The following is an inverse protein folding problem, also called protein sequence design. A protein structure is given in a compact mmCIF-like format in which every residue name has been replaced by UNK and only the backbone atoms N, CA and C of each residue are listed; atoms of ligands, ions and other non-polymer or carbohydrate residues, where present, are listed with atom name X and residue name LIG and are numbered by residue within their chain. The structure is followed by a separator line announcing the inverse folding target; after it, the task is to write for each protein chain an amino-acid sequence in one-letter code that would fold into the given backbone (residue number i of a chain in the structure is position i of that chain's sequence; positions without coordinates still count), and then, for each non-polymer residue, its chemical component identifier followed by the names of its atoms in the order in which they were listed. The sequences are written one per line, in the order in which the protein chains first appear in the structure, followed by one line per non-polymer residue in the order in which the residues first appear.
data_IF_998035832053
#
_entry.id   IF_998035832053
#
_cell.length_a   1.000
_cell.length_b   1.000
_cell.length_c   1.000
_cell.angle_alpha   90.00
_cell.angle_beta   90.00
_cell.angle_gamma   90.00
#
_symmetry.space_group_name_H-M   'P 1'
#
loop_
_entity.id
_entity.type
_entity.pdbx_description
1 polymer ?
#
# COMPACT_ATOMS: atom_id res chain seq x y z
N UNK A 1 9.77 0.63 -7.49
CA UNK A 1 9.94 -0.40 -9.10
C UNK A 1 10.59 1.42 -10.23
N UNK A 2 11.03 1.27 -11.17
CA UNK A 2 11.95 1.79 -12.00
C UNK A 2 10.79 2.07 -12.89
N UNK A 3 10.32 3.71 -12.90
CA UNK A 3 9.41 4.10 -13.52
C UNK A 3 9.72 3.81 -15.04
N UNK A 4 9.24 2.88 -16.05
CA UNK A 4 9.61 2.68 -17.18
C UNK A 4 8.45 3.41 -18.11
N UNK A 5 9.13 4.36 -18.46
CA UNK A 5 8.24 5.23 -19.61
C UNK A 5 8.10 3.98 -20.91
N UNK A 6 6.98 3.40 -21.14
CA UNK A 6 6.68 2.53 -22.54
C UNK A 6 6.21 3.77 -23.73
N UNK A 7 6.87 3.72 -24.18
CA UNK A 7 6.05 4.95 -25.69
C UNK A 7 5.53 4.14 -26.61
N UNK A 8 3.77 4.62 -25.59
CA UNK A 8 3.06 4.51 -26.61
C UNK A 8 2.96 4.99 -28.02
N UNK A 9 2.90 5.08 -29.69
CA UNK A 9 2.88 5.57 -30.23
C UNK A 9 1.72 6.12 -30.80
N UNK A 10 0.41 6.93 -30.17
CA UNK A 10 -0.84 7.44 -30.64
C UNK A 10 -0.19 8.07 -31.85
N UNK A 11 -1.91 7.88 -32.79
CA UNK A 11 -2.15 8.35 -33.93
C UNK A 11 -2.49 9.96 -33.79
N UNK A 12 -3.22 10.60 -34.83
CA UNK A 12 -3.62 11.82 -34.42
C UNK A 12 -4.72 11.85 -33.31
N UNK A 13 -4.41 12.53 -32.45
CA UNK A 13 -5.72 12.43 -30.74
C UNK A 13 -6.27 13.70 -31.29
N UNK A 14 -7.78 13.51 -30.92
CA UNK A 14 -8.38 14.72 -30.54
C UNK A 14 -9.01 14.86 -29.16
N UNK A 15 -8.46 16.05 -28.10
CA UNK A 15 -9.07 15.83 -26.57
C UNK A 15 -7.83 15.66 -26.12
N UNK A 16 -8.10 15.50 -24.77
CA UNK A 16 -6.88 14.94 -23.50
C UNK A 16 -7.46 13.62 -22.96
N UNK A 17 -6.29 12.67 -22.78
CA UNK A 17 -6.59 11.83 -22.17
C UNK A 17 -5.75 11.17 -21.32
N UNK A 18 -5.80 10.22 -20.38
CA UNK A 18 -4.39 9.67 -19.58
C UNK A 18 -4.48 8.30 -20.12
N UNK A 19 -3.40 7.85 -20.39
CA UNK A 19 -2.73 6.83 -20.85
C UNK A 19 -1.76 6.04 -20.18
N UNK A 20 -1.99 4.71 -20.11
CA UNK A 20 -1.30 3.61 -18.80
C UNK A 20 -1.44 3.86 -17.82
N UNK A 21 -2.61 3.86 -17.27
CA UNK A 21 -3.07 4.34 -15.67
C UNK A 21 -3.59 2.68 -15.82
N UNK A 22 -3.32 1.92 -14.31
CA UNK A 22 -4.15 0.67 -14.48
C UNK A 22 -4.73 0.89 -13.30
N UNK A 23 -5.66 -0.22 -13.78
CA UNK A 23 -7.18 -0.45 -12.30
C UNK A 23 -6.72 -0.32 -11.25
N UNK A 24 -5.36 -1.13 -11.15
CA UNK A 24 -4.86 -1.35 -9.73
C UNK A 24 -3.48 -1.65 -9.56
N UNK A 25 -2.68 -1.60 -8.50
CA UNK A 25 -1.33 -1.49 -8.88
C UNK A 25 -0.83 -2.27 -7.13
N UNK A 26 -0.03 -2.85 -6.77
CA UNK A 26 0.33 -3.35 -5.98
C UNK A 26 1.75 -2.45 -4.98
N UNK A 27 1.75 -2.09 -3.68
CA UNK A 27 2.43 -1.15 -2.90
C UNK A 27 2.83 -2.12 -1.54
N UNK A 28 4.18 -2.06 -1.41
CA UNK A 28 4.50 -2.67 0.14
C UNK A 28 3.76 -1.12 0.66
N UNK A 29 3.67 -2.11 2.05
CA UNK A 29 3.50 -0.86 3.13
C UNK A 29 4.92 -0.23 4.07
N UNK A 30 4.92 0.63 4.59
CA UNK A 30 6.52 1.18 5.13
C UNK A 30 7.50 1.31 3.99
N UNK A 31 6.49 1.92 2.61
CA UNK A 31 7.30 2.72 1.61
C UNK A 31 7.64 3.83 1.62
N UNK A 32 8.99 4.07 1.64
CA UNK A 32 9.67 5.53 2.21
C UNK A 32 8.63 6.50 1.06
N UNK A 33 8.41 7.34 1.86
CA UNK A 33 8.42 9.00 1.48
C UNK A 33 9.51 9.35 -0.03
N UNK A 34 8.56 9.53 -1.10
CA UNK A 34 9.43 9.87 -2.39
C UNK A 34 9.03 8.60 -3.63
N UNK A 35 8.69 7.28 -2.60
CA UNK A 35 8.62 5.95 -3.19
C UNK A 35 7.12 6.10 -4.40
N UNK A 36 8.00 5.86 -5.79
CA UNK A 36 7.17 5.69 -6.89
C UNK A 36 6.03 4.48 -7.37
N UNK A 37 4.79 4.84 -7.36
CA UNK A 37 4.07 4.21 -6.94
C UNK A 37 3.54 3.44 -8.14
N UNK A 38 3.24 4.28 -9.27
CA UNK A 38 3.06 4.48 -10.91
C UNK A 38 3.21 5.41 -11.75
N UNK A 39 3.69 5.46 -13.08
CA UNK A 39 3.86 6.26 -13.91
C UNK A 39 2.96 6.20 -15.42
N UNK A 40 2.23 7.32 -15.80
CA UNK A 40 1.05 7.20 -16.76
C UNK A 40 1.56 8.33 -17.70
N UNK A 41 1.27 8.53 -18.56
CA UNK A 41 1.40 9.60 -19.71
C UNK A 41 0.31 10.22 -19.91
N UNK A 42 -0.29 11.22 -20.24
CA UNK A 42 -1.36 12.24 -20.79
C UNK A 42 -0.68 12.34 -22.37
N UNK A 43 -2.07 12.16 -23.14
CA UNK A 43 -2.05 12.45 -24.70
C UNK A 43 -2.90 13.56 -24.31
N UNK A 44 -2.45 14.54 -25.56
CA UNK A 44 -3.07 16.12 -25.80
C UNK A 44 -3.18 16.09 -27.13
N UNK A 45 -3.86 16.65 -27.35
CA UNK A 45 -4.05 17.42 -28.83
C UNK A 45 -3.09 18.11 -29.28
N UNK A 46 -2.28 18.35 -30.27
CA UNK A 46 -1.30 19.04 -30.95
C UNK A 46 -1.46 20.83 -30.91
N UNK A 47 -0.26 21.49 -30.24
CA UNK A 47 -0.45 22.48 -29.55
C UNK A 47 -0.83 22.36 -28.44
N UNK A 48 -1.67 22.41 -27.57
CA UNK A 48 -2.45 21.75 -26.43
C UNK A 48 -1.11 21.80 -25.71
N UNK A 49 -1.16 22.43 -24.32
CA UNK A 49 -0.50 22.26 -23.04
C UNK A 49 -1.64 22.01 -21.91
N UNK A 50 -1.22 21.65 -20.56
CA UNK A 50 -2.05 21.03 -19.25
C UNK A 50 -1.95 22.52 -18.70
N UNK A 51 -2.81 22.55 -18.30
CA UNK A 51 -3.14 23.66 -17.41
C UNK A 51 -2.87 23.87 -15.92
N UNK A 52 -2.52 25.18 -15.57
CA UNK A 52 -1.67 25.03 -14.29
C UNK A 52 -1.94 24.89 -12.91
N UNK A 53 -1.64 23.81 -12.48
CA UNK A 53 -2.24 23.15 -11.25
C UNK A 53 -2.92 21.74 -11.62
N UNK A 54 -2.73 21.09 -12.24
CA UNK A 54 -3.01 20.09 -12.89
C UNK A 54 -1.57 19.47 -13.57
N UNK A 55 -1.55 17.84 -13.24
CA UNK A 55 -2.40 16.83 -12.45
C UNK A 55 -2.53 17.48 -11.42
N UNK A 56 -4.04 16.49 -10.29
CA UNK A 56 -4.26 16.46 -9.42
C UNK A 56 -4.91 15.22 -8.88
N UNK A 57 -4.54 14.85 -7.70
CA UNK A 57 -6.00 13.79 -7.04
C UNK A 57 -6.90 14.41 -6.33
N UNK A 58 -7.99 14.53 -7.31
CA UNK A 58 -9.24 15.24 -7.24
C UNK A 58 -9.96 14.41 -5.66
N UNK A 59 -9.78 13.51 -5.65
CA UNK A 59 -10.73 12.57 -4.53
C UNK A 59 -9.78 10.99 -4.46
N UNK A 60 -9.56 10.43 -2.81
CA UNK A 60 -9.74 9.71 -2.74
C UNK A 60 -10.26 8.71 -1.74
N UNK A 61 -10.63 7.68 -1.74
CA UNK A 61 -11.27 6.63 -1.33
C UNK A 61 -10.55 5.59 -0.36
N UNK A 62 -10.20 5.67 1.07
CA UNK A 62 -10.68 6.34 2.05
C UNK A 62 -9.61 7.68 1.91
N UNK A 63 -10.56 8.68 2.13
CA UNK A 63 -9.77 10.08 2.46
C UNK A 63 -7.87 9.93 2.71
N UNK A 64 -7.25 9.84 2.09
CA UNK A 64 -5.97 10.11 2.80
C UNK A 64 -4.54 11.17 2.12
N UNK A 65 -4.01 12.01 2.71
CA UNK A 65 -2.62 12.47 1.97
C UNK A 65 -1.69 11.70 2.01
N UNK A 66 -1.45 10.84 1.74
CA UNK A 66 -0.47 9.41 1.72
C UNK A 66 0.17 9.46 0.19
N UNK A 67 -0.53 9.93 -0.67
CA UNK A 67 -0.12 10.12 -2.12
C UNK A 67 -0.26 11.64 -3.16
N UNK A 68 0.63 11.58 -3.46
CA UNK A 68 1.02 12.73 -4.29
C UNK A 68 0.72 12.14 -5.75
N UNK A 69 0.57 13.27 -6.94
CA UNK A 69 0.94 13.39 -8.74
C UNK A 69 1.45 14.54 -8.54
N UNK A 70 2.72 14.00 -9.58
CA UNK A 70 3.29 15.15 -10.38
C UNK A 70 3.91 15.03 -11.78
N UNK A 71 4.19 15.94 -12.40
CA UNK A 71 4.67 16.44 -13.54
C UNK A 71 6.22 16.00 -13.97
N UNK A 72 6.39 14.99 -14.05
CA UNK A 72 7.78 14.30 -14.47
C UNK A 72 8.52 15.32 -15.71
N UNK A 73 7.78 15.47 -17.12
CA UNK A 73 7.74 16.15 -18.03
C UNK A 73 6.68 16.74 -18.43
N UNK A 74 6.40 17.23 -19.55
CA UNK A 74 5.11 18.07 -19.93
C UNK A 74 4.01 17.19 -20.34
N UNK A 75 4.04 15.65 -20.67
CA UNK A 75 3.41 14.90 -20.83
C UNK A 75 2.82 13.52 -19.91
N UNK A 76 4.32 13.39 -19.17
CA UNK A 76 4.75 12.59 -18.32
C UNK A 76 4.58 12.72 -16.58
N UNK A 77 3.68 11.79 -16.04
CA UNK A 77 3.40 11.60 -14.53
C UNK A 77 3.46 10.73 -13.95
N UNK A 78 3.44 11.25 -12.56
CA UNK A 78 4.22 10.08 -11.31
C UNK A 78 3.26 9.92 -10.02
N UNK A 79 3.05 9.26 -10.06
CA UNK A 79 2.26 9.01 -8.46
C UNK A 79 3.16 8.15 -7.36
N UNK A 80 3.35 9.38 -5.92
CA UNK A 80 4.16 9.06 -5.14
C UNK A 80 4.04 8.86 -4.05
N UNK A 81 4.52 8.02 -2.99
CA UNK A 81 4.27 8.23 -1.40
C UNK A 81 5.14 9.53 -0.90
N UNK A 82 4.20 10.00 -0.26
CA UNK A 82 4.30 11.42 0.88
C UNK A 82 4.77 11.06 1.85
N UNK A 83 4.20 9.80 2.39
CA UNK A 83 4.67 9.67 3.74
C UNK A 83 4.46 10.21 4.79
N UNK A 84 3.54 10.59 5.32
CA UNK A 84 2.63 11.11 5.93
C UNK A 84 0.76 11.04 6.30
N UNK A 85 0.21 9.92 6.73
CA UNK A 85 0.90 8.70 7.21
C UNK A 85 1.61 7.95 7.17
N UNK A 86 2.53 6.84 7.92
CA UNK A 86 3.34 5.88 7.14
C UNK A 86 1.66 5.00 6.74
N UNK A 87 2.25 4.39 5.18
CA UNK A 87 1.49 3.28 4.92
C UNK A 87 1.84 1.72 5.66
N UNK A 88 0.26 1.57 6.51
CA UNK A 88 0.72 0.49 7.73
C UNK A 88 -0.22 -0.33 7.13
N UNK A 89 -0.39 -2.32 6.87
CA UNK A 89 -1.25 -3.19 6.60
C UNK A 89 -1.87 -3.08 7.55
N UNK A 90 -1.34 -3.25 9.09
CA UNK A 90 -2.13 -3.77 9.84
C UNK A 90 -3.14 -2.37 10.47
N UNK A 91 -3.47 -1.75 9.71
CA UNK A 91 -4.10 -0.58 9.75
C UNK A 91 -5.45 -0.35 9.18
N UNK A 92 -6.47 0.35 9.86
CA UNK A 92 -7.86 -0.17 8.93
C UNK A 92 -8.02 0.19 7.41
N UNK A 93 -7.23 0.28 6.71
CA UNK A 93 -7.31 0.99 5.32
C UNK A 93 -5.59 0.31 4.55
N UNK A 94 -6.40 -0.99 3.86
CA UNK A 94 -5.17 -1.83 3.04
C UNK A 94 -5.46 -1.63 1.73
N UNK A 95 -6.64 -0.60 1.03
CA UNK A 95 -6.80 -0.32 -0.39
C UNK A 95 -7.25 1.15 -0.44
N UNK A 96 -6.33 2.05 -1.51
CA UNK A 96 -6.94 3.05 -1.53
C UNK A 96 -6.97 3.36 -2.73
N UNK A 97 -7.95 4.13 -3.51
CA UNK A 97 -8.77 4.39 -4.58
C UNK A 97 -9.04 5.97 -5.04
N UNK A 98 -8.09 6.01 -5.83
CA UNK A 98 -7.63 7.55 -6.53
C UNK A 98 -8.44 8.22 -7.49
N UNK A 99 -9.10 9.07 -7.51
CA UNK A 99 -9.18 9.75 -8.89
C UNK A 99 -8.52 10.92 -9.22
N UNK A 100 -7.67 10.93 -10.06
CA UNK A 100 -6.66 11.49 -11.16
C UNK A 100 -7.48 12.37 -12.31
N UNK A 101 -7.39 13.43 -11.73
CA UNK A 101 -7.90 14.53 -12.98
C UNK A 101 -6.78 15.30 -13.50
N UNK A 102 -6.68 15.42 -14.74
CA UNK A 102 -6.08 16.74 -16.02
C UNK A 102 -7.08 17.13 -16.60
N UNK A 103 -6.34 18.75 -16.40
CA UNK A 103 -7.12 19.45 -17.59
C UNK A 103 -6.41 20.00 -18.34
N UNK A 104 -6.72 20.49 -19.75
CA UNK A 104 -5.86 21.28 -20.60
C UNK A 104 -6.14 22.98 -20.64
N UNK A 105 -5.54 23.42 -21.35
CA UNK A 105 -5.77 25.19 -21.32
C UNK A 105 -6.67 24.91 -22.47
N UNK A 106 -7.46 24.41 -23.01
CA UNK A 106 -8.26 24.33 -23.71
C UNK A 106 -10.28 23.98 -22.89
N UNK A 107 -9.70 23.22 -21.63
CA UNK A 107 -10.93 23.33 -20.88
C UNK A 107 -11.74 21.75 -20.97
N UNK A 108 -10.72 21.06 -22.20
CA UNK A 108 -10.79 19.79 -22.20
C UNK A 108 -10.34 18.74 -20.38
N UNK A 109 -10.76 17.41 -20.23
CA UNK A 109 -10.64 17.28 -19.18
C UNK A 109 -11.03 15.90 -19.22
N UNK A 110 -10.09 15.15 -18.27
CA UNK A 110 -10.29 13.35 -17.85
C UNK A 110 -9.98 12.87 -16.66
N UNK A 111 -10.76 11.90 -16.45
CA UNK A 111 -10.61 11.62 -15.09
C UNK A 111 -10.42 10.21 -14.82
N UNK A 112 -9.42 9.52 -14.78
CA UNK A 112 -9.70 8.63 -14.23
C UNK A 112 -8.95 8.01 -12.72
N UNK A 113 -9.57 6.82 -12.63
CA UNK A 113 -9.01 6.27 -11.23
C UNK A 113 -8.05 4.71 -11.34
N UNK A 114 -7.38 5.08 -10.01
CA UNK A 114 -6.51 4.08 -9.49
C UNK A 114 -6.82 3.57 -8.43
N UNK A 115 -6.41 2.65 -8.18
CA UNK A 115 -6.97 1.51 -6.81
C UNK A 115 -5.67 1.06 -6.48
N UNK A 116 -4.74 1.38 -6.01
CA UNK A 116 -3.71 1.41 -4.54
C UNK A 116 -4.03 0.22 -3.78
N UNK A 117 -3.13 -1.01 -3.77
CA UNK A 117 -3.50 -2.13 -2.64
C UNK A 117 -1.96 -2.28 -1.84
N UNK A 118 -2.26 -1.96 -0.69
CA UNK A 118 -1.10 -2.77 0.21
C UNK A 118 -0.79 -3.78 0.27
N UNK A 119 0.43 -3.92 0.68
CA UNK A 119 1.02 -6.05 0.61
C UNK A 119 1.75 -5.72 1.83
N UNK A 120 1.20 -6.74 2.58
CA UNK A 120 1.73 -6.56 4.06
C UNK A 120 3.58 -7.19 3.60
N UNK A 121 4.63 -6.36 4.81
CA UNK A 121 5.71 -6.32 4.87
C UNK A 121 5.96 -7.49 6.05
N UNK A 122 6.80 -8.41 6.72
CA UNK A 122 6.81 -8.75 7.84
C UNK A 122 7.74 -8.13 8.70
N UNK A 123 6.83 -7.69 9.83
CA UNK A 123 7.06 -6.85 10.92
C UNK A 123 7.43 -7.88 12.36
N UNK A 124 8.27 -7.01 13.56
CA UNK A 124 7.75 -7.64 14.47
C UNK A 124 6.38 -8.06 15.54
N UNK A 125 6.17 -8.41 15.93
CA UNK A 125 4.83 -7.88 17.04
C UNK A 125 4.74 -6.58 17.35
N UNK A 126 4.20 -6.06 17.56
CA UNK A 126 3.94 -4.10 18.43
C UNK A 126 3.03 -4.52 19.22
N UNK A 127 3.12 -4.94 20.59
CA UNK A 127 2.01 -4.44 21.70
C UNK A 127 1.83 -3.05 21.81
N UNK A 128 0.39 -2.58 21.44
CA UNK A 128 -0.06 -1.32 21.73
C UNK A 128 -0.42 -0.48 23.26
N UNK A 129 0.33 -2.01 24.28
CA UNK A 129 -0.22 -2.32 25.60
C UNK A 129 0.86 -2.78 26.25
N UNK A 130 1.69 -2.15 27.36
CA UNK A 130 2.78 -2.78 28.19
C UNK A 130 1.75 -3.45 29.06
N UNK A 131 0.66 -3.67 29.14
CA UNK A 131 -0.05 -4.80 30.51
C UNK A 131 -0.07 -6.17 29.49
N UNK A 132 -0.02 -6.55 28.30
CA UNK A 132 0.15 -7.92 27.44
C UNK A 132 0.99 -8.68 27.58
N UNK A 133 1.11 -9.26 28.66
CA UNK A 133 1.97 -10.44 28.76
C UNK A 133 1.74 -11.28 27.64
N UNK A 134 3.37 -12.00 27.49
CA UNK A 134 3.30 -12.62 26.57
C UNK A 134 4.15 -14.03 27.55
N UNK A 135 3.26 -14.81 27.45
CA UNK A 135 3.25 -15.93 28.75
C UNK A 135 4.33 -17.44 27.22
N UNK A 136 5.06 -17.60 27.37
CA UNK A 136 5.80 -19.03 26.53
C UNK A 136 5.47 -19.89 27.74
N UNK A 137 4.46 -21.02 27.52
CA UNK A 137 4.53 -21.97 27.86
C UNK A 137 5.07 -23.20 27.35
N UNK A 138 6.31 -23.70 28.18
CA UNK A 138 6.65 -24.52 27.79
C UNK A 138 5.89 -25.58 27.84
N UNK A 139 5.01 -26.36 27.16
CA UNK A 139 4.06 -27.67 27.70
C UNK A 139 5.12 -28.78 27.69
N UNK A 140 5.33 -28.93 28.95
CA UNK A 140 6.71 -30.34 29.14
C UNK A 140 5.41 -31.15 29.05
N UNK A 141 5.03 -32.22 27.90
CA UNK A 141 4.25 -33.12 28.04
C UNK A 141 5.71 -34.26 28.38
N UNK A 142 5.60 -34.75 28.87
CA UNK A 142 6.66 -36.00 29.89
C UNK A 142 4.96 -37.56 29.54
N UNK A 143 5.81 -37.79 27.65
CA UNK A 143 5.21 -39.17 27.36
C UNK A 143 6.02 -40.59 28.39
N UNK A 144 5.97 -41.01 29.00
CA UNK A 144 6.38 -41.89 29.49
C UNK A 144 5.85 -42.82 28.83
N UNK A 145 7.23 -43.87 27.41
CA UNK A 145 7.02 -44.18 26.38
C UNK A 145 7.29 -45.60 27.32
N UNK A 146 7.02 -46.69 27.39
CA UNK A 146 7.59 -47.77 28.48
C UNK A 146 8.58 -48.34 27.57
N UNK A 147 8.35 -48.51 26.42
CA UNK A 147 9.74 -48.92 25.40
C UNK A 147 11.02 -48.38 24.96
N UNK A 148 11.26 -47.12 25.26
CA UNK A 148 12.23 -46.56 25.43
C UNK A 148 12.52 -44.85 25.99
N UNK A 149 13.77 -45.29 26.60
CA UNK A 149 14.21 -44.60 27.33
C UNK A 149 14.80 -43.02 26.70
N UNK A 150 14.28 -42.55 26.11
CA UNK A 150 14.51 -40.81 25.65
C UNK A 150 13.44 -40.14 25.64
N UNK A 151 14.05 -38.51 26.51
CA UNK A 151 13.10 -37.78 26.27
C UNK A 151 13.79 -37.21 25.02
N UNK A 152 13.53 -35.70 24.15
CA UNK A 152 11.99 -35.16 24.06
C UNK A 152 11.78 -34.48 22.64
N UNK A 153 10.64 -34.19 22.32
CA UNK A 153 10.47 -33.33 21.00
C UNK A 153 10.09 -31.91 21.59
N UNK A 154 10.54 -31.29 21.15
CA UNK A 154 10.01 -29.70 21.38
C UNK A 154 9.02 -29.07 20.42
N UNK A 155 7.81 -28.84 21.01
CA UNK A 155 6.83 -28.11 20.27
C UNK A 155 6.72 -26.56 20.91
N UNK A 156 6.90 -25.85 20.39
CA UNK A 156 6.12 -24.59 20.99
C UNK A 156 5.01 -24.04 20.30
N UNK A 157 4.03 -23.51 21.55
CA UNK A 157 2.74 -23.06 21.14
C UNK A 157 2.57 -21.55 21.76
N UNK A 158 2.34 -20.91 20.57
CA UNK A 158 2.05 -19.50 21.50
C UNK A 158 1.02 -19.25 21.32
N UNK A 159 0.43 -18.95 22.71
CA UNK A 159 -0.96 -18.74 23.21
C UNK A 159 -0.92 -17.07 23.47
N UNK A 160 -2.21 -16.18 22.59
CA UNK A 160 -2.52 -14.68 23.54
C UNK A 160 -3.88 -14.83 24.61
N UNK A 161 -2.98 -14.24 25.99
CA UNK A 161 -4.26 -13.90 26.93
C UNK A 161 -4.11 -13.39 27.15
N UNK A 162 -5.41 -12.52 27.32
CA UNK A 162 -5.93 -11.23 28.46
C UNK A 162 -5.70 -10.77 29.66
N UNK A 163 -5.21 -10.20 30.57
CA UNK A 163 -4.60 -10.33 31.94
C UNK A 163 -5.94 -10.11 32.93
N UNK A 164 -6.74 -10.90 32.80
CA UNK A 164 -7.33 -12.01 34.12
C UNK A 164 -8.47 -13.15 33.86
N UNK A 165 -7.57 -14.39 34.29
CA UNK A 165 -8.25 -15.35 35.47
C UNK A 165 -7.32 -16.03 35.87
N UNK A 166 -6.81 -15.79 37.16
CA UNK A 166 -5.74 -17.24 37.93
C UNK A 166 -7.12 -18.34 38.19
N UNK A 167 -6.91 -18.94 36.93
CA UNK A 167 -6.93 -20.64 37.31
C UNK A 167 -5.91 -21.24 37.79
N UNK A 168 -6.93 -21.21 39.66
CA UNK A 168 -5.94 -22.38 40.72
C UNK A 168 -6.24 -23.30 39.98
N UNK A 169 -5.72 -24.36 39.84
CA UNK A 169 -5.41 -25.78 39.44
C UNK A 169 -5.81 -26.34 41.11
N UNK A 170 -7.02 -27.04 41.57
CA UNK A 170 -7.02 -27.88 42.93
C UNK A 170 -6.87 -29.49 42.45
#
# INVERSE_FOLDING_TARGET
MNCKISLLVSGPIFGLTLEGLPAAVRLKENSPAGTDVFCFEIDLSTGVSIAPGFPLILNSNPLTPDFMVSMVNSTHTKVTVTGSPNLDFESPSTHFVLQHLVVDNSKDFDLQTLTIILTDVDEPPVFLDETMNLFITFVHWCVCNPAINKMSLWFINVIKTSPSQSQSCT
#
